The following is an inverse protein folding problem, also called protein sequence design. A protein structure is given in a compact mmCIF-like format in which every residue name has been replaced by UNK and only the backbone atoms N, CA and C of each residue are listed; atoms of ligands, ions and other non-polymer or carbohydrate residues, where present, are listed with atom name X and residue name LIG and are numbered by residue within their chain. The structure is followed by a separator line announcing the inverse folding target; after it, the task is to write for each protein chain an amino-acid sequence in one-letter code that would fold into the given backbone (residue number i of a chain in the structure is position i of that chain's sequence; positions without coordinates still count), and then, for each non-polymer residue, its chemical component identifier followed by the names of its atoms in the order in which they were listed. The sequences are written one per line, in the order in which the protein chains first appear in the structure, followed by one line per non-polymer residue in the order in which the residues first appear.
data_IF_579420546202
#
_entry.id   IF_579420546202
#
_cell.length_a   1.000
_cell.length_b   1.000
_cell.length_c   1.000
_cell.angle_alpha   90.00
_cell.angle_beta   90.00
_cell.angle_gamma   90.00
#
_symmetry.space_group_name_H-M   'P 1'
#
loop_
_entity.id
_entity.type
_entity.pdbx_description
1 polymer ?
#
# COMPACT_ATOMS: atom_id res chain seq x y z
N UNK A 1 10.34 19.87 -15.86
CA UNK A 1 11.44 18.59 -15.57
C UNK A 1 10.52 17.52 -15.41
N UNK A 2 11.24 16.55 -15.95
CA UNK A 2 10.51 14.90 -15.85
C UNK A 2 10.57 14.65 -14.38
N UNK A 3 9.47 14.44 -13.51
CA UNK A 3 9.53 14.09 -12.20
C UNK A 3 10.22 12.11 -12.56
N UNK A 4 10.98 11.78 -11.73
CA UNK A 4 11.68 10.71 -11.63
C UNK A 4 10.58 9.97 -10.72
N UNK A 5 10.14 8.71 -11.59
CA UNK A 5 9.71 7.54 -10.76
C UNK A 5 11.18 6.83 -9.52
N UNK A 6 10.57 6.80 -8.67
CA UNK A 6 11.45 5.84 -7.21
C UNK A 6 11.43 4.47 -7.68
N UNK A 7 12.47 3.88 -8.17
CA UNK A 7 12.35 1.99 -7.67
C UNK A 7 12.00 1.70 -7.29
N UNK A 8 11.73 0.38 -7.05
CA UNK A 8 11.05 -0.60 -6.39
C UNK A 8 11.67 -0.81 -5.78
N UNK A 9 13.08 -1.57 -5.98
CA UNK A 9 14.20 -1.65 -5.51
C UNK A 9 15.09 -1.03 -4.51
N UNK A 10 14.94 0.45 -5.08
CA UNK A 10 15.67 1.63 -4.73
C UNK A 10 14.62 1.89 -2.83
N UNK A 11 13.61 1.11 -3.00
CA UNK A 11 12.57 2.21 -2.27
C UNK A 11 12.78 0.87 -0.85
N UNK A 12 13.07 -0.52 -1.89
CA UNK A 12 13.48 -2.13 -0.82
C UNK A 12 14.81 -1.58 0.00
N UNK A 13 15.51 -0.69 -0.72
CA UNK A 13 17.22 -0.60 0.01
C UNK A 13 16.78 0.42 1.38
N UNK A 14 15.90 1.76 0.72
CA UNK A 14 15.52 2.48 1.93
C UNK A 14 15.56 1.80 3.21
N UNK A 15 14.32 1.20 3.06
CA UNK A 15 13.55 0.10 4.18
C UNK A 15 14.28 -0.85 4.96
N UNK A 16 15.31 -1.34 4.37
CA UNK A 16 16.26 -2.12 4.47
C UNK A 16 17.64 -1.60 5.53
N UNK A 17 18.26 -0.41 5.26
CA UNK A 17 19.68 0.61 5.37
C UNK A 17 18.78 0.96 6.86
N UNK A 18 17.51 1.56 6.38
CA UNK A 18 17.05 1.95 7.80
C UNK A 18 16.40 1.31 8.94
N UNK A 19 16.45 0.17 8.54
CA UNK A 19 16.01 -1.08 9.36
C UNK A 19 14.03 -0.47 9.59
N UNK A 20 13.28 -0.16 8.61
CA UNK A 20 12.06 0.13 9.57
C UNK A 20 11.10 -0.84 9.99
N UNK A 21 10.99 -1.81 8.70
CA UNK A 21 10.28 -2.97 9.73
C UNK A 21 10.58 -3.79 11.02
N UNK A 22 12.05 -3.98 10.94
CA UNK A 22 12.89 -4.12 12.27
C UNK A 22 12.47 -3.88 13.32
N UNK A 23 12.55 -2.47 13.27
CA UNK A 23 12.29 -1.53 14.05
C UNK A 23 11.07 -1.27 14.40
N UNK A 24 10.09 -1.58 14.02
CA UNK A 24 8.43 -1.51 13.82
C UNK A 24 7.66 -3.03 14.45
N UNK A 25 9.03 -3.84 14.67
CA UNK A 25 8.68 -5.46 14.73
C UNK A 25 7.90 -5.64 16.04
N UNK A 26 7.91 -4.92 16.75
CA UNK A 26 6.72 -5.41 17.83
C UNK A 26 5.11 -4.80 17.33
N UNK A 27 5.38 -4.00 16.24
CA UNK A 27 3.54 -3.91 15.87
C UNK A 27 3.33 -4.30 14.39
N UNK A 28 3.57 -5.64 14.05
CA UNK A 28 4.00 -6.50 13.24
C UNK A 28 3.68 -5.51 11.69
N UNK A 29 4.84 -4.90 11.20
CA UNK A 29 4.34 -3.57 10.34
C UNK A 29 4.52 -4.40 8.41
N UNK A 30 3.84 -4.09 7.72
CA UNK A 30 4.03 -4.96 6.51
C UNK A 30 4.17 -3.49 5.46
N UNK A 31 5.07 -3.72 4.65
CA UNK A 31 5.07 -3.09 3.48
C UNK A 31 4.01 -2.85 2.30
N UNK A 32 2.75 -1.73 2.44
CA UNK A 32 1.79 -2.04 1.44
C UNK A 32 1.91 -0.91 0.84
N UNK A 33 0.60 -0.95 -0.26
CA UNK A 33 0.77 0.30 -1.12
C UNK A 33 1.15 0.28 -2.64
N UNK A 34 1.61 1.44 -3.46
CA UNK A 34 1.52 0.97 -4.78
C UNK A 34 3.09 0.89 -5.26
N UNK A 35 4.02 1.18 -4.30
CA UNK A 35 5.78 0.72 -4.79
C UNK A 35 6.03 -0.66 -4.94
N UNK A 36 5.62 -1.79 -3.44
CA UNK A 36 5.78 -2.89 -3.91
C UNK A 36 5.33 -3.74 -4.92
N UNK A 37 4.18 -3.28 -5.27
CA UNK A 37 2.88 -3.34 -6.89
C UNK A 37 4.18 -3.13 -7.78
N UNK A 38 4.94 -1.65 -8.20
CA UNK A 38 5.48 -1.51 -8.99
C UNK A 38 4.58 -0.92 -9.78
N UNK A 39 3.95 -0.46 -9.24
CA UNK A 39 2.37 0.49 -10.27
C UNK A 39 2.60 2.48 -9.96
N UNK A 40 3.03 2.51 -8.94
CA UNK A 40 3.31 4.10 -8.73
C UNK A 40 3.76 4.88 -9.59
N UNK A 41 3.29 6.08 -9.38
CA UNK A 41 3.96 7.58 -10.13
C UNK A 41 4.71 7.94 -9.31
N UNK A 42 5.39 9.04 -9.68
CA UNK A 42 6.32 10.24 -9.39
C UNK A 42 5.84 10.65 -7.87
N UNK A 43 6.63 10.74 -6.57
CA UNK A 43 6.13 11.44 -5.32
C UNK A 43 5.52 10.58 -4.95
N UNK A 44 5.41 8.76 -4.63
CA UNK A 44 4.81 7.84 -4.05
C UNK A 44 5.94 7.89 -2.75
N UNK A 45 4.87 7.29 -2.00
CA UNK A 45 5.32 6.86 -0.31
C UNK A 45 5.85 6.08 0.14
N UNK A 46 6.57 5.36 0.65
CA UNK A 46 6.65 4.16 1.25
C UNK A 46 5.33 4.26 2.06
N UNK A 47 4.19 3.20 2.02
CA UNK A 47 3.46 2.70 3.18
C UNK A 47 4.08 1.88 3.94
N UNK A 48 3.81 1.87 5.10
CA UNK A 48 3.73 1.07 6.34
C UNK A 48 3.07 0.42 7.42
N UNK A 49 2.38 -0.49 6.58
CA UNK A 49 1.19 -0.87 8.05
C UNK A 49 1.04 -1.41 9.22
N UNK A 50 0.97 -0.94 10.21
CA UNK A 50 1.11 -1.47 11.66
C UNK A 50 0.14 -1.84 12.33
N UNK A 51 -0.19 -3.20 13.19
CA UNK A 51 -1.47 -3.39 14.41
C UNK A 51 -0.65 -2.42 15.72
N UNK A 52 -1.60 -1.91 15.91
CA UNK A 52 -1.06 -1.27 17.58
C UNK A 52 -1.37 -2.19 18.87
N UNK A 53 -0.91 -3.28 19.07
CA UNK A 53 -1.32 -4.11 19.67
C UNK A 53 -1.12 -4.35 20.89
N UNK A 54 -0.49 -3.00 21.92
CA UNK A 54 -0.54 -2.28 23.01
C UNK A 54 -1.51 -0.89 22.50
N UNK A 55 -2.39 -0.56 21.99
CA UNK A 55 -3.23 0.67 22.12
C UNK A 55 -2.63 1.52 21.38
N UNK A 56 -3.74 2.24 20.64
CA UNK A 56 -3.08 3.67 19.92
C UNK A 56 -2.11 4.66 21.24
N UNK A 57 -2.30 4.85 22.28
CA UNK A 57 -1.20 5.31 22.84
C UNK A 57 -0.16 5.06 23.09
N UNK A 58 -0.30 3.38 23.20
CA UNK A 58 1.53 3.01 23.25
C UNK A 58 2.18 3.25 21.93
N UNK A 59 1.38 2.77 20.83
CA UNK A 59 1.93 2.94 19.39
C UNK A 59 1.87 4.23 19.41
N UNK A 60 1.49 5.50 19.31
CA UNK A 60 1.77 6.79 19.08
C UNK A 60 3.33 7.16 19.92
N UNK A 61 3.30 6.69 21.47
CA UNK A 61 4.68 6.94 21.82
C UNK A 61 5.92 6.30 21.27
N UNK A 62 6.09 5.07 21.14
CA UNK A 62 6.70 4.46 20.16
C UNK A 62 7.10 4.97 19.10
N UNK A 63 5.94 5.20 18.19
CA UNK A 63 6.57 5.63 16.96
C UNK A 63 6.54 7.58 16.50
N UNK A 64 6.59 7.88 17.77
CA UNK A 64 6.85 9.33 18.42
C UNK A 64 8.27 9.50 18.47
N UNK A 65 8.92 8.54 19.23
CA UNK A 65 10.40 7.65 19.46
C UNK A 65 10.97 6.83 18.45
N UNK A 66 9.77 6.32 17.63
CA UNK A 66 10.67 6.10 16.41
C UNK A 66 11.18 7.22 14.89
N UNK A 67 10.47 8.10 15.18
CA UNK A 67 9.98 9.32 14.26
C UNK A 67 10.42 10.50 14.44
N UNK A 68 11.61 10.77 15.83
CA UNK A 68 12.34 11.48 16.45
C UNK A 68 13.77 11.36 15.47
N UNK A 69 13.80 10.40 15.31
CA UNK A 69 15.64 10.14 14.22
C UNK A 69 15.47 10.84 12.78
N UNK A 70 14.29 11.50 12.62
CA UNK A 70 14.07 12.17 11.58
C UNK A 70 13.22 13.65 11.77
N UNK A 71 14.47 14.48 11.43
CA UNK A 71 13.95 15.83 11.40
C UNK A 71 12.57 16.66 10.32
N UNK A 72 11.77 16.97 10.90
CA UNK A 72 10.21 17.44 10.60
C UNK A 72 9.06 16.71 10.14
N UNK A 73 9.58 15.21 11.08
CA UNK A 73 8.61 14.20 11.17
C UNK A 73 7.67 14.80 11.76
N UNK A 74 6.63 13.93 11.42
CA UNK A 74 5.49 14.12 12.57
C UNK A 74 4.18 13.22 12.39
N UNK A 75 3.79 12.99 14.29
CA UNK A 75 2.64 12.11 14.67
C UNK A 75 1.83 12.53 15.20
N UNK A 76 0.62 11.98 14.61
CA UNK A 76 -0.67 12.52 15.17
C UNK A 76 -1.75 11.33 15.19
N UNK A 77 -2.90 11.77 16.09
CA UNK A 77 -4.12 10.93 15.90
C UNK A 77 -4.54 10.99 14.24
N UNK A 78 -5.41 10.29 13.80
CA UNK A 78 -6.07 10.11 12.49
C UNK A 78 -7.26 9.15 12.67
N UNK A 79 -8.14 9.27 11.38
CA UNK A 79 -8.95 8.59 11.37
C UNK A 79 -9.34 7.90 10.02
N UNK A 80 -9.16 6.45 9.63
CA UNK A 80 -9.51 6.22 8.40
C UNK A 80 -10.58 4.91 8.50
N UNK A 81 -11.39 5.40 7.31
CA UNK A 81 -13.00 4.72 7.64
C UNK A 81 -13.54 4.69 8.80
N UNK A 82 -14.12 5.82 9.56
CA UNK A 82 -14.42 5.81 11.01
C UNK A 82 -13.64 5.38 12.08
N UNK A 83 -12.55 4.66 11.99
CA UNK A 83 -11.74 3.71 13.00
C UNK A 83 -10.50 4.85 12.92
N UNK A 84 -10.14 5.07 14.75
CA UNK A 84 -9.14 5.27 15.46
C UNK A 84 -7.94 4.83 15.00
N UNK A 85 -6.80 5.74 14.52
CA UNK A 85 -5.56 5.43 13.79
C UNK A 85 -4.26 6.36 14.13
N UNK A 86 -3.24 6.26 14.20
CA UNK A 86 -1.94 6.73 14.22
C UNK A 86 -1.24 6.96 13.64
N UNK A 87 -0.87 8.19 12.75
CA UNK A 87 -0.28 8.24 11.33
C UNK A 87 1.58 8.83 11.86
N UNK A 88 2.25 8.80 11.00
CA UNK A 88 3.37 9.19 11.14
C UNK A 88 3.70 9.42 9.77
N UNK A 89 4.53 10.86 9.71
CA UNK A 89 4.81 11.62 8.55
C UNK A 89 6.26 11.47 8.27
N UNK A 90 7.66 11.19 7.51
CA UNK A 90 8.68 11.43 7.38
C UNK A 90 9.06 11.50 5.93
N UNK A 91 10.09 12.00 6.10
CA UNK A 91 11.05 11.93 4.57
C UNK A 91 12.20 11.22 5.07
N UNK A 92 12.69 10.21 4.30
CA UNK A 92 13.87 9.56 4.47
C UNK A 92 14.36 9.41 2.87
N UNK A 93 15.73 10.32 2.84
CA UNK A 93 17.11 10.06 1.40
C UNK A 93 15.74 10.50 0.58
N UNK A 94 14.97 11.81 0.88
CA UNK A 94 13.88 12.65 -0.20
C UNK A 94 13.04 11.78 -0.89
N UNK A 95 12.71 10.75 0.13
CA UNK A 95 11.34 9.92 -0.16
C UNK A 95 10.36 10.22 1.48
N UNK A 96 9.41 10.31 0.73
CA UNK A 96 7.92 10.03 1.80
C UNK A 96 8.05 9.02 2.16
N UNK A 97 7.97 8.72 3.79
CA UNK A 97 7.36 7.24 3.65
C UNK A 97 6.17 7.85 5.03
N UNK A 98 5.07 7.34 4.66
CA UNK A 98 4.29 7.04 5.83
C UNK A 98 4.00 5.47 6.39
N UNK A 99 3.73 5.84 7.49
CA UNK A 99 3.63 4.49 8.92
C UNK A 99 2.10 4.95 9.39
N UNK A 100 1.46 4.03 9.11
CA UNK A 100 0.09 3.92 9.73
C UNK A 100 -0.52 2.66 10.53
N UNK A 101 -1.00 2.88 12.00
CA UNK A 101 -1.66 1.91 12.46
C UNK A 101 -3.35 2.22 13.42
N UNK A 102 -3.59 0.55 13.64
CA UNK A 102 -4.43 0.45 14.12
C UNK A 102 -5.06 -0.63 15.57
N UNK A 103 -5.62 -0.59 16.05
CA UNK A 103 -5.72 -1.65 17.43
C UNK A 103 -6.19 -2.68 16.45
N UNK A 104 -6.01 -3.35 15.62
CA UNK A 104 -6.39 -4.70 14.84
C UNK A 104 -5.01 -4.95 13.75
N UNK A 105 -5.40 -6.51 13.77
CA UNK A 105 -4.65 -7.11 13.08
C UNK A 105 -4.05 -6.55 11.30
N UNK A 106 -3.37 -6.42 11.27
CA UNK A 106 -2.74 -5.06 9.33
C UNK A 106 -3.32 -5.85 8.40
N UNK A 107 -3.91 -7.14 8.74
CA UNK A 107 -3.98 -8.79 7.67
C UNK A 107 -5.60 -7.70 7.36
N UNK A 108 -6.44 -7.27 8.27
CA UNK A 108 -8.00 -6.80 8.01
C UNK A 108 -7.65 -5.26 7.76
N UNK A 109 -6.61 -4.66 7.85
CA UNK A 109 -7.00 -3.30 7.02
C UNK A 109 -7.32 -3.09 5.74
N UNK A 110 -7.82 -1.74 5.51
CA UNK A 110 -7.98 -1.87 4.00
C UNK A 110 -7.23 -1.69 3.35
N UNK A 111 -6.33 -0.89 3.56
CA UNK A 111 -4.85 -0.83 2.71
C UNK A 111 -4.07 -2.30 2.56
N UNK A 112 -3.78 -3.06 3.60
CA UNK A 112 -3.62 -4.34 3.51
C UNK A 112 -4.35 -5.64 2.43
N UNK A 113 -5.93 -5.28 2.54
CA UNK A 113 -6.56 -6.27 2.15
C UNK A 113 -6.78 -5.69 0.42
N UNK A 114 -6.59 -4.48 -0.17
CA UNK A 114 -6.39 -4.05 -1.06
C UNK A 114 -5.23 -4.38 -1.58
N UNK A 115 -3.68 -4.13 -0.98
CA UNK A 115 -2.50 -4.40 -1.20
C UNK A 115 -2.68 -6.01 -1.83
N UNK A 116 -2.94 -6.97 -1.16
CA UNK A 116 -3.32 -8.24 -1.36
C UNK A 116 -3.84 -8.65 -2.58
N UNK A 117 -5.21 -8.14 -2.51
CA UNK A 117 -5.80 -8.21 -4.16
C UNK A 117 -5.46 -8.06 -4.96
N UNK A 118 -4.36 -6.26 -5.21
CA UNK A 118 -3.38 -6.04 -6.19
C UNK A 118 -2.44 -7.15 -6.31
N UNK A 119 -1.70 -7.35 -5.86
CA UNK A 119 -0.52 -7.94 -5.30
C UNK A 119 -1.17 -9.48 -6.39
N UNK A 120 -2.07 -10.31 -5.66
CA UNK A 120 -2.74 -11.38 -6.26
C UNK A 120 -3.12 -10.92 -7.56
N UNK A 121 -3.60 -10.33 -8.11
CA UNK A 121 -4.38 -9.77 -9.69
C UNK A 121 -3.03 -10.09 -10.77
N UNK A 122 -2.22 -8.93 -10.02
CA UNK A 122 -0.59 -8.55 -11.19
C UNK A 122 0.11 -9.48 -10.99
N UNK A 123 0.07 -10.58 -10.07
CA UNK A 123 0.82 -12.14 -10.17
C UNK A 123 0.42 -12.77 -10.61
N UNK A 124 -0.94 -13.15 -11.52
CA UNK A 124 -1.60 -13.67 -11.64
C UNK A 124 -1.51 -13.82 -13.64
N UNK A 125 -2.01 -12.58 -13.25
CA UNK A 125 -1.77 -11.47 -15.31
C UNK A 125 -0.27 -11.47 -15.93
N UNK A 126 0.06 -11.75 -17.11
CA UNK A 126 0.97 -11.41 -17.46
C UNK A 126 0.87 -9.45 -17.42
N UNK A 127 1.94 -9.17 -17.80
CA UNK A 127 2.57 -7.64 -17.85
C UNK A 127 1.87 -6.77 -18.20
N UNK A 128 0.76 -6.96 -19.26
CA UNK A 128 0.07 -6.12 -19.69
C UNK A 128 -0.84 -5.31 -18.62
N UNK A 129 -1.26 -6.24 -17.62
CA UNK A 129 -2.71 -5.76 -16.66
C UNK A 129 -1.43 -4.37 -16.01
N UNK A 130 -0.09 -4.91 -15.63
CA UNK A 130 0.40 -3.78 -15.07
C UNK A 130 0.63 -2.61 -15.49
N UNK A 131 1.20 -2.43 -16.77
CA UNK A 131 0.99 -1.31 -17.90
C UNK A 131 -0.38 -0.82 -17.75
N UNK A 132 -1.11 -1.23 -18.13
CA UNK A 132 -2.42 -0.79 -18.42
C UNK A 132 -2.94 0.13 -17.00
N UNK A 133 -2.97 -0.69 -15.71
CA UNK A 133 -2.75 -0.03 -14.70
C UNK A 133 -2.35 1.15 -14.25
N UNK A 134 -1.16 1.10 -14.68
CA UNK A 134 0.00 1.91 -14.21
C UNK A 134 -0.62 3.85 -15.28
N UNK A 135 -1.03 3.48 -16.57
CA UNK A 135 -1.32 4.30 -17.41
C UNK A 135 -2.11 4.64 -17.04
N UNK A 136 -3.56 3.91 -16.53
CA UNK A 136 -4.20 4.48 -16.05
C UNK A 136 -4.46 5.70 -14.77
N UNK A 137 -3.58 4.83 -14.05
CA UNK A 137 -2.88 5.89 -12.96
C UNK A 137 -2.38 7.36 -13.13
N UNK A 138 -1.34 7.33 -14.53
CA UNK A 138 -0.87 8.26 -14.88
C UNK A 138 -1.81 8.87 -16.06
N UNK A 139 -3.00 8.82 -16.47
CA UNK A 139 -3.91 9.46 -16.34
C UNK A 139 -5.21 9.77 -15.16
N UNK A 140 -4.56 10.35 -13.70
CA UNK A 140 -5.71 10.75 -12.94
C UNK A 140 -6.14 9.47 -11.70
N UNK A 141 -6.24 8.43 -12.56
CA UNK A 141 -7.19 7.20 -11.63
C UNK A 141 -5.98 7.42 -10.13
N UNK A 142 -7.01 6.90 -9.16
CA UNK A 142 -6.54 6.33 -7.88
C UNK A 142 -6.06 4.76 -8.29
N UNK A 143 -5.63 4.05 -7.12
CA UNK A 143 -4.88 2.79 -7.57
C UNK A 143 -6.29 1.75 -7.84
N UNK A 144 -7.26 2.28 -6.71
CA UNK A 144 -8.25 1.24 -6.61
C UNK A 144 -9.23 1.43 -7.95
N UNK A 145 -9.98 2.47 -8.58
CA UNK A 145 -9.94 3.18 -9.67
C UNK A 145 -9.58 2.58 -10.73
N UNK A 146 -7.77 2.45 -10.69
CA UNK A 146 -7.56 1.96 -11.87
C UNK A 146 -7.52 0.78 -11.95
N UNK A 147 -7.62 -0.44 -11.27
CA UNK A 147 -7.63 -1.09 -11.21
C UNK A 147 -9.09 -1.95 -11.69
N UNK A 148 -10.15 -1.04 -11.03
CA UNK A 148 -11.30 -1.44 -11.51
C UNK A 148 -11.73 -0.97 -12.91
N UNK A 149 -11.13 -0.20 -13.33
CA UNK A 149 -11.71 0.15 -14.69
C UNK A 149 -10.54 -0.98 -15.73
N UNK A 150 -9.33 -1.60 -15.58
CA UNK A 150 -8.88 -2.26 -15.96
C UNK A 150 -9.80 -4.05 -16.28
N UNK A 151 -10.36 -4.19 -14.93
CA UNK A 151 -10.74 -5.02 -14.91
C UNK A 151 -12.79 -5.17 -15.49
N UNK A 152 -12.49 -4.27 -15.51
CA UNK A 152 -14.05 -4.12 -15.29
C UNK A 152 -15.13 -4.36 -14.93
N UNK A 153 -14.66 -4.20 -13.28
CA UNK A 153 -15.27 -4.23 -12.25
C UNK A 153 -16.56 -3.43 -12.23
N UNK A 154 -17.91 -3.64 -11.93
CA UNK A 154 -18.99 -2.87 -11.57
C UNK A 154 -19.23 -2.83 -10.50
N UNK A 155 -19.23 -1.23 -9.91
CA UNK A 155 -19.64 -0.99 -8.64
C UNK A 155 -19.03 -0.07 -8.30
N UNK A 156 -18.67 0.62 -7.09
CA UNK A 156 -17.53 1.20 -5.98
C UNK A 156 -16.31 0.40 -6.68
N UNK A 157 -15.33 1.04 -7.03
CA UNK A 157 -13.80 0.66 -7.20
C UNK A 157 -13.15 0.31 -5.65
N UNK A 158 -13.58 0.89 -4.65
CA UNK A 158 -12.69 0.33 -3.45
C UNK A 158 -13.33 -0.69 -2.64
N UNK A 159 -14.90 -0.94 -2.80
CA UNK A 159 -15.67 -1.95 -2.07
C UNK A 159 -15.75 -3.24 -3.17
N UNK A 160 -15.28 -3.18 -4.71
CA UNK A 160 -14.93 -4.45 -5.14
C UNK A 160 -13.79 -4.89 -4.97
N UNK A 161 -12.81 -4.13 -4.81
CA UNK A 161 -11.26 -4.52 -4.70
C UNK A 161 -11.54 -5.21 -3.38
N UNK A 162 -11.97 -5.04 -2.54
CA UNK A 162 -11.81 -5.81 -1.04
C UNK A 162 -12.24 -6.87 -1.59
N UNK A 163 -13.51 -7.13 -1.86
CA UNK A 163 -13.86 -8.33 -2.10
C UNK A 163 -12.89 -9.66 -2.77
N UNK A 164 -12.04 -8.76 -3.73
CA UNK A 164 -10.86 -10.02 -4.47
C UNK A 164 -10.15 -9.77 -3.46
N UNK A 165 -9.52 -10.19 -2.26
CA UNK A 165 -9.07 -10.32 -1.41
C UNK A 165 -9.22 -12.03 -1.43
N UNK A 166 -10.31 -12.15 -1.43
CA UNK A 166 -10.99 -13.53 -0.77
C UNK A 166 -10.66 -14.77 -1.64
N UNK A 167 -11.15 -14.36 -2.63
CA UNK A 167 -11.44 -15.33 -3.58
C UNK A 167 -10.09 -16.49 -4.34
N UNK A 168 -10.63 -17.27 -4.49
CA UNK A 168 -9.01 -18.65 -4.82
C UNK A 168 -8.35 -18.23 -5.68
N UNK A 169 -7.47 -18.67 -6.44
CA UNK A 169 -7.16 -18.18 -7.82
C UNK A 169 -7.36 -18.55 -8.79
N UNK A 170 -8.53 -19.58 -9.00
CA UNK A 170 -9.16 -19.94 -9.69
C UNK A 170 -10.35 -18.54 -10.02
N UNK A 171 -10.79 -18.08 -9.54
CA UNK A 171 -11.78 -17.12 -9.31
C UNK A 171 -11.11 -15.73 -9.79
N UNK A 172 -10.19 -15.37 -9.29
CA UNK A 172 -9.46 -14.43 -10.11
C UNK A 172 -8.78 -14.22 -11.66
N UNK A 173 -8.34 -15.84 -11.48
CA UNK A 173 -7.75 -15.86 -13.31
C UNK A 173 -9.06 -15.86 -14.12
N UNK A 174 -10.24 -16.45 -13.71
CA UNK A 174 -11.48 -16.28 -14.32
C UNK A 174 -11.87 -15.10 -14.79
N UNK A 175 -11.78 -13.93 -13.57
CA UNK A 175 -11.74 -12.64 -13.59
C UNK A 175 -11.00 -11.84 -14.92
N UNK A 176 -9.41 -11.74 -14.88
CA UNK A 176 -8.64 -11.43 -15.50
C UNK A 176 -8.91 -11.71 -16.78
N UNK A 177 -9.01 -12.99 -17.37
CA UNK A 177 -9.38 -13.58 -18.55
C UNK A 177 -10.55 -12.89 -19.50
N UNK A 178 -11.50 -12.50 -18.50
CA UNK A 178 -12.62 -12.02 -18.81
C UNK A 178 -12.65 -10.25 -19.21
N UNK A 179 -11.47 -9.73 -18.31
CA UNK A 179 -10.89 -9.19 -18.63
C UNK A 179 -10.24 -8.53 -19.73
N UNK A 180 -9.86 -9.59 -20.94
CA UNK A 180 -9.40 -9.66 -21.90
C UNK A 180 -7.58 -9.63 -21.68
N UNK A 181 -7.24 -10.32 -20.25
CA UNK A 181 -5.95 -10.18 -20.25
C UNK A 181 -5.45 -11.47 -20.20
N UNK A 182 -3.68 -11.71 -20.75
CA UNK A 182 -3.47 -13.29 -20.58
C UNK A 182 -3.05 -13.29 -19.15
N UNK A 183 -3.15 -14.86 -18.66
CA UNK A 183 -2.72 -15.14 -17.69
C UNK A 183 -1.28 -15.97 -17.54
N UNK A 184 -0.21 -15.76 -16.19
CA UNK A 184 1.34 -16.15 -16.46
C UNK A 184 0.61 -17.81 -15.84
#
# INVERSE_FOLDING_TARGET
MTETVLPCSQARQIIARHGLLRRLAAFTPRWVGSIPLNIHGPGADIDIACCATDGLPAFKAALTGFAAAWPGATVSDNQHAGEASIIARLEIESVPVEIFGRERPVETHESYVHWLAEHRLLGLAEERLRLDVRQAKADGLKTEQAFARCLSLGGDPFVELLKLASPGDSALRTLISQAGYALR
#
